data_IF_393137009827
#
_entry.id   IF_393137009827
#
_cell.length_a   1.000
_cell.length_b   1.000
_cell.length_c   1.000
_cell.angle_alpha   90.00
_cell.angle_beta   90.00
_cell.angle_gamma   90.00
#
_symmetry.space_group_name_H-M   'P 1'
#
loop_
_entity.id
_entity.type
_entity.pdbx_description
1 polymer ?
#
# COMPACT_ATOMS: atom_id res chain seq x y z
N UNK A 1 -5.03 26.90 5.74
CA UNK A 1 -6.08 26.82 7.33
C UNK A 1 -7.20 26.43 7.73
N UNK A 2 -8.55 26.87 7.72
CA UNK A 2 -9.95 27.05 8.23
C UNK A 2 -10.35 25.53 7.84
N UNK A 3 -10.73 24.64 6.63
CA UNK A 3 -10.42 23.66 5.96
C UNK A 3 -9.59 23.04 6.83
N UNK A 4 -8.20 22.61 6.75
CA UNK A 4 -7.36 21.40 7.52
C UNK A 4 -7.86 21.40 9.21
N UNK A 5 -8.37 22.95 9.94
CA UNK A 5 -9.23 23.24 11.79
C UNK A 5 -10.39 22.38 11.25
N UNK A 6 -10.91 22.36 10.25
CA UNK A 6 -12.24 21.50 10.27
C UNK A 6 -12.18 20.30 10.27
N UNK A 7 -11.61 19.71 9.30
CA UNK A 7 -11.26 18.42 9.22
C UNK A 7 -10.75 17.60 9.91
N UNK A 8 -9.70 18.32 10.75
CA UNK A 8 -9.34 17.76 12.04
C UNK A 8 -10.20 18.24 13.03
N UNK A 9 -11.19 18.42 13.64
CA UNK A 9 -12.25 18.80 14.15
C UNK A 9 -13.00 17.55 13.70
N UNK A 10 -13.22 17.47 12.93
CA UNK A 10 -13.87 16.07 12.47
C UNK A 10 -13.42 14.79 12.79
N UNK A 11 -11.98 15.02 12.18
CA UNK A 11 -11.48 13.41 13.15
C UNK A 11 -11.77 13.38 13.94
N UNK A 12 -11.66 14.25 15.16
CA UNK A 12 -11.43 13.82 16.72
C UNK A 12 -13.06 13.23 16.80
N UNK A 13 -13.90 14.13 16.38
CA UNK A 13 -15.54 13.83 16.28
C UNK A 13 -15.81 12.28 15.78
N UNK A 14 -15.11 11.91 14.51
CA UNK A 14 -15.48 10.25 14.06
C UNK A 14 -14.60 9.10 14.90
N UNK A 15 -13.36 9.76 16.01
CA UNK A 15 -12.43 9.23 16.53
C UNK A 15 -13.12 8.82 17.75
N UNK A 16 -13.77 9.75 18.80
CA UNK A 16 -14.00 9.76 20.05
C UNK A 16 -16.06 9.70 20.39
N UNK A 17 -16.21 9.91 19.05
CA UNK A 17 -17.80 9.96 19.13
C UNK A 17 -18.15 9.02 17.99
N UNK A 18 -19.50 8.35 18.82
CA UNK A 18 -20.02 7.39 17.64
C UNK A 18 -21.30 8.19 17.28
N UNK A 19 -20.56 8.73 16.03
CA UNK A 19 -21.25 9.65 15.11
C UNK A 19 -22.32 9.08 14.71
N UNK A 20 -24.18 9.18 14.81
CA UNK A 20 -24.86 8.67 13.51
C UNK A 20 -24.43 8.30 11.93
N UNK A 21 -24.47 7.11 11.71
CA UNK A 21 -24.51 6.34 10.38
C UNK A 21 -24.74 7.23 9.46
N UNK A 22 -25.83 8.18 9.29
CA UNK A 22 -26.15 8.90 8.55
C UNK A 22 -24.77 10.14 8.25
N UNK A 23 -24.44 10.85 9.17
CA UNK A 23 -23.83 11.97 9.32
C UNK A 23 -22.32 11.46 9.10
N UNK A 24 -22.11 9.88 9.30
CA UNK A 24 -20.54 9.20 9.02
C UNK A 24 -20.73 9.12 7.06
N UNK A 25 -22.26 8.63 6.61
CA UNK A 25 -21.95 8.88 5.74
C UNK A 25 -21.93 10.00 4.91
N UNK A 26 -22.95 11.20 4.78
CA UNK A 26 -22.31 12.80 4.37
C UNK A 26 -21.10 13.25 4.62
N UNK A 27 -20.50 12.56 5.87
CA UNK A 27 -18.83 13.35 5.57
C UNK A 27 -18.39 12.55 4.70
N UNK A 28 -18.23 11.30 4.44
CA UNK A 28 -17.90 10.34 3.15
C UNK A 28 -17.91 11.08 1.90
N UNK A 29 -18.95 11.13 1.63
CA UNK A 29 -19.67 11.55 0.29
C UNK A 29 -19.29 12.93 -0.14
N UNK A 30 -19.45 13.92 0.79
CA UNK A 30 -18.60 14.92 1.17
C UNK A 30 -17.13 14.97 0.61
N UNK A 31 -16.42 14.61 1.06
CA UNK A 31 -14.79 14.49 1.48
C UNK A 31 -14.52 14.19 -0.16
N UNK A 32 -15.01 12.73 -0.68
CA UNK A 32 -15.21 12.37 -2.05
C UNK A 32 -15.39 13.22 -3.08
N UNK A 33 -16.56 14.21 -3.14
CA UNK A 33 -16.94 14.78 -4.15
C UNK A 33 -16.15 16.06 -4.00
N UNK A 34 -15.57 16.74 -2.64
CA UNK A 34 -14.59 17.79 -2.67
C UNK A 34 -13.39 17.45 -2.98
N UNK A 35 -12.87 16.64 -2.72
CA UNK A 35 -11.77 15.99 -3.21
C UNK A 35 -11.74 15.51 -4.62
N UNK A 36 -12.82 15.02 -5.25
CA UNK A 36 -12.70 15.40 -6.87
C UNK A 36 -12.87 16.96 -7.87
N UNK A 37 -14.09 17.77 -7.12
CA UNK A 37 -14.03 19.03 -7.25
C UNK A 37 -13.00 19.91 -7.03
N UNK A 38 -12.41 19.71 -6.39
CA UNK A 38 -11.35 20.96 -5.63
C UNK A 38 -9.45 19.99 -5.25
N UNK A 39 -9.25 19.02 -5.13
CA UNK A 39 -8.26 18.36 -4.61
C UNK A 39 -7.40 18.65 -5.69
N UNK A 40 -7.22 19.10 -6.89
CA UNK A 40 -6.23 19.66 -7.64
C UNK A 40 -5.93 20.84 -7.22
N UNK A 41 -6.52 22.06 -6.97
CA UNK A 41 -6.33 22.80 -6.44
C UNK A 41 -6.02 23.40 -4.79
N UNK A 42 -5.80 22.17 -3.99
CA UNK A 42 -5.92 22.25 -2.57
C UNK A 42 -4.25 22.32 -2.57
N UNK A 43 -3.92 22.96 -1.25
CA UNK A 43 -2.75 22.66 -0.72
C UNK A 43 -2.46 21.31 -0.53
N UNK A 44 -1.63 20.79 -0.32
CA UNK A 44 -1.14 19.13 -0.17
C UNK A 44 -1.96 18.55 1.05
N UNK A 45 -1.14 19.53 2.28
CA UNK A 45 -1.37 19.07 3.77
C UNK A 45 -2.84 19.07 3.72
N UNK A 46 -4.41 19.84 3.56
CA UNK A 46 -5.15 19.69 3.41
C UNK A 46 -5.84 18.43 1.96
N UNK A 47 -5.56 17.89 0.98
CA UNK A 47 -5.35 17.05 0.19
C UNK A 47 -5.27 16.16 1.54
N UNK A 48 -4.43 15.83 2.00
CA UNK A 48 -4.03 14.85 2.94
C UNK A 48 -4.47 14.79 4.73
N UNK A 49 -5.04 15.70 4.64
CA UNK A 49 -5.89 15.58 6.03
C UNK A 49 -7.32 15.28 5.86
N UNK A 50 -7.95 15.98 4.76
CA UNK A 50 -9.25 14.93 4.06
C UNK A 50 -9.13 14.25 3.83
N UNK A 51 -7.84 13.22 3.24
CA UNK A 51 -7.85 11.75 2.83
C UNK A 51 -7.44 10.80 3.67
N UNK A 52 -6.82 11.44 5.15
CA UNK A 52 -6.81 11.18 6.59
C UNK A 52 -8.42 10.63 7.05
N UNK A 53 -8.74 11.91 6.68
CA UNK A 53 -10.44 11.74 7.36
C UNK A 53 -11.34 10.81 6.86
N UNK A 54 -11.57 10.28 5.85
CA UNK A 54 -11.79 9.54 4.76
C UNK A 54 -11.41 8.12 5.06
N UNK A 55 -10.29 8.19 5.20
CA UNK A 55 -10.05 6.67 5.76
C UNK A 55 -10.42 6.13 6.85
N UNK A 56 -10.37 7.22 7.95
CA UNK A 56 -10.65 7.21 9.16
C UNK A 56 -12.36 6.40 9.40
N UNK A 57 -13.13 7.30 8.65
CA UNK A 57 -14.41 7.09 8.70
C UNK A 57 -14.81 5.73 8.25
N UNK A 58 -14.03 5.49 7.02
CA UNK A 58 -14.14 4.18 6.43
C UNK A 58 -13.30 3.11 7.10
N UNK A 59 -12.45 3.17 8.59
CA UNK A 59 -12.21 2.13 9.09
C UNK A 59 -13.34 2.16 10.02
N UNK A 60 -13.99 3.13 10.55
CA UNK A 60 -14.48 2.73 12.14
C UNK A 60 -16.03 2.14 11.66
N UNK A 61 -16.57 2.43 9.85
CA UNK A 61 -17.71 2.39 9.40
C UNK A 61 -17.44 0.94 8.79
N UNK A 62 -16.74 0.23 8.98
CA UNK A 62 -16.24 -0.71 7.81
C UNK A 62 -17.21 -1.81 8.30
N UNK A 63 -17.89 -2.08 8.73
CA UNK A 63 -18.90 -3.33 9.97
C UNK A 63 -20.23 -2.51 9.08
N UNK A 64 -20.25 -1.49 9.31
CA UNK A 64 -21.81 -0.42 9.14
C UNK A 64 -22.67 -0.65 8.18
N UNK A 65 -22.15 -0.19 6.88
CA UNK A 65 -22.31 -0.04 5.66
C UNK A 65 -21.75 -0.58 5.00
N UNK A 66 -21.98 -1.41 3.63
CA UNK A 66 -21.63 -1.89 2.45
C UNK A 66 -20.94 -0.73 1.58
N UNK A 67 -21.20 0.54 1.55
CA UNK A 67 -20.64 1.56 0.85
C UNK A 67 -19.41 2.03 1.38
N UNK A 68 -19.04 1.83 2.62
CA UNK A 68 -17.68 2.20 3.16
C UNK A 68 -16.58 1.34 2.72
N UNK A 69 -16.83 0.46 2.10
CA UNK A 69 -16.01 -0.54 1.39
C UNK A 69 -15.84 -0.60 0.02
N UNK A 70 -16.79 0.50 -0.72
CA UNK A 70 -16.90 0.62 -2.06
C UNK A 70 -15.46 1.88 -2.20
N UNK A 71 -15.09 2.29 -1.07
CA UNK A 71 -13.85 2.96 -1.02
C UNK A 71 -12.67 3.12 -2.01
N UNK A 72 -12.32 2.05 -2.28
CA UNK A 72 -11.37 1.21 -3.36
C UNK A 72 -11.93 1.50 -4.65
N UNK A 73 -13.52 1.18 -4.86
CA UNK A 73 -13.57 1.43 -6.56
C UNK A 73 -14.47 3.07 -7.21
N UNK A 74 -14.55 3.66 -5.20
CA UNK A 74 -14.33 5.01 -5.31
C UNK A 74 -13.09 6.06 -5.74
N UNK A 75 -12.10 5.58 -5.70
CA UNK A 75 -10.38 5.54 -5.73
C UNK A 75 -10.27 4.95 -7.17
N UNK A 76 -10.76 4.65 -8.02
CA UNK A 76 -10.35 4.52 -9.51
C UNK A 76 -11.06 5.44 -10.08
N UNK A 77 -12.14 6.19 -9.85
CA UNK A 77 -12.53 7.14 -10.41
C UNK A 77 -11.84 8.78 -10.58
N UNK A 78 -10.81 8.55 -9.67
CA UNK A 78 -9.53 9.45 -9.24
C UNK A 78 -8.25 8.75 -10.56
N UNK A 79 -8.39 7.53 -10.34
CA UNK A 79 -7.30 7.13 -11.19
C UNK A 79 -7.62 6.95 -12.90
N UNK A 80 -8.69 7.13 -12.99
CA UNK A 80 -9.30 7.01 -14.33
C UNK A 80 -8.96 8.47 -14.70
N UNK A 81 -8.78 9.18 -14.39
CA UNK A 81 -8.48 10.98 -14.56
C UNK A 81 -6.80 11.16 -14.86
N UNK A 82 -6.30 12.23 -15.90
CA UNK A 82 -5.40 12.41 -15.97
C UNK A 82 -4.69 13.62 -15.17
N UNK A 83 -3.35 13.48 -14.65
CA UNK A 83 -2.59 14.63 -13.45
C UNK A 83 -2.80 14.19 -12.27
N UNK A 84 -3.28 15.53 -11.35
CA UNK A 84 -3.29 15.55 -10.42
C UNK A 84 -4.15 14.36 -9.08
N UNK A 85 -5.58 14.27 -9.84
CA UNK A 85 -6.57 13.07 -9.59
C UNK A 85 -6.07 12.09 -9.64
N UNK A 86 -5.00 11.54 -10.60
CA UNK A 86 -4.19 10.30 -10.17
C UNK A 86 -3.28 10.63 -9.11
N UNK A 87 -3.08 11.61 -8.79
CA UNK A 87 -1.78 11.21 -7.29
C UNK A 87 -2.79 10.98 -6.27
N UNK A 88 -3.79 11.50 -6.16
CA UNK A 88 -5.14 11.75 -5.06
C UNK A 88 -5.57 10.16 -5.35
N UNK A 89 -6.31 9.58 -5.76
CA UNK A 89 -6.06 8.12 -5.84
C UNK A 89 -5.26 7.32 -5.49
N UNK A 90 -3.98 7.43 -6.18
CA UNK A 90 -2.65 6.43 -5.12
C UNK A 90 -2.77 6.87 -3.78
N UNK A 91 -3.12 7.92 -3.10
CA UNK A 91 -2.98 8.56 -1.77
C UNK A 91 -3.79 8.00 -1.39
N UNK A 92 -5.07 8.20 -1.95
CA UNK A 92 -6.61 7.17 -0.93
C UNK A 92 -5.87 6.17 -1.03
N UNK A 93 -5.78 5.35 -1.49
CA UNK A 93 -5.31 3.95 -1.58
C UNK A 93 -4.56 3.59 -0.64
N UNK A 94 -3.07 4.75 -0.40
CA UNK A 94 -1.84 4.46 0.83
C UNK A 94 -2.50 4.54 1.28
N UNK A 95 -2.78 5.86 1.99
CA UNK A 95 -3.76 6.22 3.09
C UNK A 95 -4.92 5.15 3.64
N UNK A 96 -5.67 4.52 3.23
CA UNK A 96 -6.46 3.47 3.59
C UNK A 96 -5.61 2.25 4.03
N UNK A 97 -4.70 1.71 3.20
CA UNK A 97 -3.89 0.75 3.64
C UNK A 97 -3.12 0.47 5.28
N UNK A 98 -2.41 2.14 4.88
CA UNK A 98 -2.12 2.48 6.49
C UNK A 98 -2.94 2.65 7.48
N UNK A 99 -4.29 3.12 7.20
CA UNK A 99 -5.55 3.40 8.02
C UNK A 99 -5.45 2.18 9.12
N UNK A 100 -5.95 0.88 7.85
CA UNK A 100 -6.38 -0.32 8.78
C UNK A 100 -5.10 -1.25 8.94
N UNK A 101 -4.36 -1.03 8.73
CA UNK A 101 -3.17 -1.70 9.73
C UNK A 101 -2.87 -0.80 10.68
N UNK A 102 -2.76 -0.01 10.91
CA UNK A 102 -2.72 0.89 12.57
C UNK A 102 -3.35 0.39 13.31
N UNK A 103 -2.74 0.18 14.32
CA UNK A 103 -3.19 0.60 15.98
C UNK A 103 -4.09 1.73 15.89
N UNK A 104 -5.50 1.66 16.23
CA UNK A 104 -5.93 2.87 17.02
C UNK A 104 -7.27 2.81 18.33
N UNK A 105 -6.16 3.89 18.89
CA UNK A 105 -6.47 3.47 20.58
C UNK A 105 -7.92 3.44 20.89
N UNK A 106 -9.05 4.09 20.08
CA UNK A 106 -10.33 4.38 20.36
C UNK A 106 -10.90 2.84 20.12
N UNK A 107 -10.49 2.07 19.20
CA UNK A 107 -10.82 0.62 18.90
C UNK A 107 -10.31 -0.89 19.87
N UNK A 108 -11.26 -1.26 20.16
CA UNK A 108 -10.50 -3.03 20.67
C UNK A 108 -9.73 -3.49 19.66
N UNK A 109 -8.80 -4.57 20.60
CA UNK A 109 -7.88 -4.90 19.63
C UNK A 109 -9.01 -6.16 18.86
N UNK A 110 -10.40 -6.54 19.40
CA UNK A 110 -10.59 -7.12 18.66
C UNK A 110 -11.47 -6.79 17.13
N UNK A 111 -11.92 -5.38 17.53
CA UNK A 111 -12.72 -4.62 16.60
C UNK A 111 -11.19 -4.30 15.59
N UNK A 112 -10.62 -3.72 15.89
CA UNK A 112 -8.95 -3.95 15.06
C UNK A 112 -8.74 -4.79 13.86
N UNK A 113 -8.52 -6.17 14.89
CA UNK A 113 -8.05 -7.18 14.17
C UNK A 113 -9.36 -7.41 13.24
N UNK A 114 -10.19 -7.26 13.44
CA UNK A 114 -11.54 -7.88 12.52
C UNK A 114 -11.51 -7.01 11.30
N UNK A 115 -11.38 -5.70 11.58
CA UNK A 115 -10.91 -4.86 10.44
C UNK A 115 -10.19 -4.60 9.47
N UNK A 116 -9.00 -5.44 10.03
CA UNK A 116 -8.01 -5.68 9.45
C UNK A 116 -7.93 -6.99 9.14
N UNK A 117 -8.21 -8.00 9.40
CA UNK A 117 -8.67 -9.10 8.34
C UNK A 117 -9.69 -9.11 7.08
N UNK A 118 -11.02 -8.58 7.61
CA UNK A 118 -11.70 -8.31 6.35
C UNK A 118 -11.18 -7.65 5.37
N UNK A 119 -10.77 -6.15 5.70
CA UNK A 119 -9.93 -5.57 4.34
C UNK A 119 -8.85 -6.31 3.70
N UNK A 120 -7.84 -7.09 4.31
CA UNK A 120 -6.82 -8.26 3.98
C UNK A 120 -7.50 -9.02 2.67
N UNK A 121 -8.76 -9.39 3.25
CA UNK A 121 -9.03 -10.39 2.41
C UNK A 121 -10.05 -9.85 1.18
N UNK A 122 -10.82 -8.47 1.35
CA UNK A 122 -11.76 -7.80 0.68
C UNK A 122 -11.09 -6.85 -0.31
N UNK A 123 -10.17 -6.50 0.10
CA UNK A 123 -9.62 -5.21 -0.81
C UNK A 123 -8.16 -4.85 -0.57
N UNK A 124 -7.11 -5.56 -0.19
CA UNK A 124 -5.47 -5.78 -0.72
C UNK A 124 -5.52 -5.87 -1.54
N UNK A 125 -5.73 -6.88 -1.93
CA UNK A 125 -4.83 -7.85 -3.31
C UNK A 125 -5.47 -6.88 -4.55
N UNK A 126 -6.39 -6.11 -4.35
CA UNK A 126 -7.17 -5.47 -5.84
C UNK A 126 -5.86 -3.86 -5.98
N UNK A 127 -5.87 -3.46 -4.46
CA UNK A 127 -5.09 -2.18 -4.54
C UNK A 127 -3.72 -2.55 -4.68
N UNK A 128 -3.25 -3.95 -4.21
CA UNK A 128 -1.42 -4.14 -4.88
C UNK A 128 -1.57 -4.29 -6.21
N UNK A 129 -2.53 -4.68 -7.03
CA UNK A 129 -2.81 -4.81 -8.28
C UNK A 129 -2.62 -3.59 -9.23
N UNK A 130 -3.65 -2.36 -8.60
CA UNK A 130 -3.90 -1.15 -8.98
C UNK A 130 -2.26 -0.81 -8.67
N UNK A 131 -1.70 -1.07 -7.42
CA UNK A 131 -0.21 -0.44 -7.74
C UNK A 131 0.62 -0.84 -8.41
N UNK A 132 0.57 -2.40 -8.86
CA UNK A 132 1.37 -2.67 -10.03
C UNK A 132 1.12 -2.13 -11.77
N UNK A 133 -0.35 -2.44 -11.85
CA UNK A 133 -0.89 -1.65 -13.05
C UNK A 133 -0.15 0.38 -12.95
N UNK A 134 -0.11 1.02 -11.61
CA UNK A 134 0.20 2.04 -11.91
C UNK A 134 1.86 2.43 -12.12
N UNK A 135 2.38 1.36 -11.39
CA UNK A 135 4.24 0.97 -11.53
C UNK A 135 4.22 0.64 -13.14
N UNK A 136 3.78 -0.09 -13.92
CA UNK A 136 4.05 -0.58 -15.45
C UNK A 136 3.64 1.06 -16.42
N UNK A 137 2.18 1.43 -15.67
CA UNK A 137 2.17 2.81 -16.30
C UNK A 137 3.09 4.21 -16.15
N UNK A 138 3.45 4.36 -15.33
CA UNK A 138 4.59 5.20 -15.02
C UNK A 138 5.97 5.11 -15.23
N UNK A 139 6.31 3.79 -15.64
CA UNK A 139 7.87 3.24 -15.81
C UNK A 139 8.45 4.14 -16.64
N UNK A 140 8.05 4.66 -17.76
CA UNK A 140 8.59 5.97 -18.80
C UNK A 140 8.50 7.18 -18.67
N UNK A 141 7.76 7.31 -17.45
CA UNK A 141 7.29 8.35 -16.73
C UNK A 141 8.54 9.29 -16.34
N UNK A 142 8.61 11.00 -16.58
CA UNK A 142 9.07 11.77 -15.98
C UNK A 142 8.58 12.42 -14.84
N UNK A 143 7.30 12.47 -13.91
CA UNK A 143 6.53 12.30 -12.86
C UNK A 143 7.17 11.83 -11.34
N UNK A 144 8.30 11.55 -11.05
CA UNK A 144 9.25 10.96 -10.58
C UNK A 144 8.23 10.91 -8.61
N UNK A 145 6.87 12.01 -8.50
CA UNK A 145 6.47 12.12 -7.52
C UNK A 145 5.37 10.55 -7.53
N UNK A 146 4.73 10.60 -8.66
CA UNK A 146 3.73 9.52 -9.04
C UNK A 146 4.04 8.13 -8.69
N UNK A 147 5.44 7.92 -9.52
CA UNK A 147 5.99 7.05 -9.25
C UNK A 147 6.39 6.41 -8.08
N UNK A 148 7.03 7.57 -7.12
CA UNK A 148 6.99 7.25 -5.58
C UNK A 148 5.67 7.12 -4.80
N UNK A 149 4.87 7.98 -5.43
CA UNK A 149 3.51 7.18 -4.58
C UNK A 149 2.90 5.84 -5.39
N UNK A 150 3.14 5.15 -6.16
CA UNK A 150 2.90 4.30 -6.35
C UNK A 150 3.63 3.10 -6.18
N UNK A 151 5.11 3.35 -5.87
CA UNK A 151 5.99 2.47 -5.54
C UNK A 151 5.93 2.06 -3.41
N UNK A 152 5.19 4.30 -2.79
CA UNK A 152 4.95 3.41 -1.76
C UNK A 152 3.41 2.56 -1.35
N UNK A 153 2.26 2.96 -2.31
CA UNK A 153 1.47 1.74 -2.18
C UNK A 153 1.83 0.62 -2.38
N UNK A 154 2.52 0.00 -3.28
CA UNK A 154 2.53 -1.23 -3.23
C UNK A 154 3.40 -1.69 -2.00
N UNK A 155 4.77 -1.13 -1.58
CA UNK A 155 5.49 -1.24 -0.06
C UNK A 155 4.54 -1.64 0.87
N UNK A 156 3.76 -0.98 0.97
CA UNK A 156 2.20 -0.69 1.56
C UNK A 156 1.84 -1.66 1.98
N UNK A 157 1.08 -2.14 0.51
CA UNK A 157 0.48 -3.57 0.60
C UNK A 157 1.37 -4.11 0.81
N UNK A 158 2.62 -4.77 0.68
CA UNK A 158 3.36 -5.81 0.86
C UNK A 158 3.81 -5.58 2.15
N UNK A 159 3.64 -4.55 3.16
CA UNK A 159 4.01 -4.83 4.24
C UNK A 159 3.30 -4.55 5.62
N UNK A 160 1.94 -4.85 4.96
CA UNK A 160 0.85 -5.25 6.00
C UNK A 160 1.01 -6.30 6.68
N UNK A 161 0.60 -6.47 7.60
CA UNK A 161 0.68 -7.39 9.07
C UNK A 161 -0.43 -8.19 8.44
N UNK A 162 -0.30 -8.88 7.97
CA UNK A 162 -0.69 -10.26 7.66
C UNK A 162 -1.20 -11.39 8.41
N UNK A 163 -0.45 -11.94 9.58
CA UNK A 163 -0.92 -12.58 10.53
C UNK A 163 -1.92 -11.73 11.63
N UNK A 164 -1.79 -10.58 11.93
CA UNK A 164 -2.36 -9.99 12.61
C UNK A 164 -1.81 -9.00 13.65
N UNK A 165 -1.88 -7.70 14.24
CA UNK A 165 -1.12 -6.58 15.17
C UNK A 165 -0.92 -7.54 16.16
N UNK A 166 0.22 -7.61 15.63
CA UNK A 166 1.92 -8.74 16.53
C UNK A 166 1.69 -9.75 16.84
N UNK A 167 1.76 -10.57 16.40
CA UNK A 167 2.45 -12.41 16.60
C UNK A 167 3.82 -12.47 17.61
N UNK A 168 3.91 -13.41 18.62
CA UNK A 168 4.96 -13.21 19.31
C UNK A 168 6.25 -13.19 18.75
N UNK A 169 7.18 -12.01 19.15
CA UNK A 169 8.12 -12.09 18.42
C UNK A 169 9.67 -13.37 18.74
N UNK A 170 8.93 -14.48 19.46
CA UNK A 170 9.96 -15.57 20.12
C UNK A 170 9.65 -16.64 18.94
N UNK A 171 9.37 -16.29 17.94
CA UNK A 171 9.18 -17.60 16.84
C UNK A 171 10.47 -17.35 15.79
N UNK A 172 10.94 -18.28 16.07
CA UNK A 172 12.08 -18.78 14.49
C UNK A 172 11.50 -18.68 13.30
N UNK A 173 10.18 -17.60 13.05
CA UNK A 173 9.49 -17.64 11.47
C UNK A 173 10.02 -15.92 11.51
N UNK A 174 10.63 -15.32 12.19
CA UNK A 174 10.94 -13.89 12.35
C UNK A 174 11.21 -13.55 10.52
N UNK A 175 10.38 -12.68 9.99
CA UNK A 175 10.72 -12.23 8.85
C UNK A 175 9.86 -12.67 7.31
N UNK A 176 9.21 -14.23 8.16
CA UNK A 176 8.36 -14.73 6.90
C UNK A 176 7.00 -13.82 6.83
N UNK A 177 6.92 -13.83 5.31
CA UNK A 177 5.49 -13.08 4.88
C UNK A 177 4.35 -14.17 4.81
N UNK A 178 3.24 -14.49 5.49
CA UNK A 178 2.37 -15.26 5.27
C UNK A 178 0.96 -14.64 4.41
N UNK A 179 1.05 -14.38 3.22
CA UNK A 179 0.06 -13.81 2.24
C UNK A 179 -1.38 -14.51 2.03
N UNK A 180 -2.70 -14.16 1.44
CA UNK A 180 -3.63 -15.11 1.67
C UNK A 180 -2.91 -15.74 0.06
N UNK A 181 -4.08 -17.38 -0.26
CA UNK A 181 -3.42 -17.74 -1.45
C UNK A 181 -4.06 -17.72 -2.72
N UNK A 182 -5.01 -16.33 -2.42
CA UNK A 182 -5.41 -15.39 -3.36
C UNK A 182 -3.86 -14.36 -4.26
N UNK A 183 -3.05 -14.45 -3.20
CA UNK A 183 -1.89 -13.70 -4.06
C UNK A 183 -1.01 -14.14 -4.65
N UNK A 184 -1.13 -15.36 -5.25
CA UNK A 184 -0.47 -16.60 -5.65
C UNK A 184 -0.45 -16.41 -7.18
N UNK A 185 -1.21 -16.18 -7.76
CA UNK A 185 -1.14 -15.43 -9.18
C UNK A 185 -0.21 -14.53 -9.59
N UNK A 186 -0.17 -13.70 -8.32
CA UNK A 186 0.36 -12.43 -8.53
C UNK A 186 1.92 -12.40 -8.41
N UNK A 187 2.11 -13.13 -7.18
CA UNK A 187 3.22 -13.60 -6.87
C UNK A 187 4.41 -14.20 -7.32
N UNK A 188 3.17 -15.74 -8.10
CA UNK A 188 4.20 -16.67 -9.01
C UNK A 188 4.67 -16.13 -10.51
N UNK A 189 4.19 -14.72 -10.57
CA UNK A 189 3.99 -13.87 -11.95
C UNK A 189 5.49 -13.25 -12.37
N UNK A 190 6.74 -13.76 -12.79
CA UNK A 190 7.61 -13.77 -13.10
C UNK A 190 8.06 -12.20 -13.37
N UNK A 191 6.57 -10.91 -14.17
CA UNK A 191 6.96 -10.00 -14.18
C UNK A 191 6.65 -9.18 -13.45
N UNK A 192 5.93 -9.72 -12.02
CA UNK A 192 5.91 -8.73 -10.66
C UNK A 192 7.13 -8.16 -10.43
N UNK A 193 8.28 -9.08 -10.32
CA UNK A 193 9.59 -8.95 -10.04
C UNK A 193 10.32 -8.12 -10.48
N UNK A 194 10.65 -8.25 -12.12
CA UNK A 194 10.84 -7.32 -13.31
C UNK A 194 10.13 -6.00 -13.09
N UNK A 195 8.94 -5.72 -12.65
CA UNK A 195 8.77 -4.35 -12.29
C UNK A 195 9.71 -3.59 -11.21
N UNK A 196 10.21 -4.48 -10.04
CA UNK A 196 10.97 -3.78 -9.37
C UNK A 196 12.31 -3.50 -9.45
N UNK A 197 12.87 -4.80 -10.04
CA UNK A 197 14.26 -4.81 -10.52
C UNK A 197 14.36 -4.14 -11.61
N UNK A 198 13.22 -3.35 -12.56
CA UNK A 198 13.04 -2.64 -13.38
C UNK A 198 13.81 -0.97 -12.89
N UNK A 199 12.28 -0.82 -11.74
CA UNK A 199 12.53 0.58 -10.89
C UNK A 199 13.96 1.05 -10.44
N UNK A 200 14.34 -0.26 -9.63
CA UNK A 200 15.69 -0.11 -9.58
C UNK A 200 16.81 -0.15 -10.13
N UNK A 201 17.21 -0.31 -11.38
CA UNK A 201 17.61 -0.29 -12.56
C UNK A 201 17.71 1.13 -13.49
N UNK A 202 15.95 2.25 -13.11
CA UNK A 202 16.16 3.07 -14.53
C UNK A 202 16.18 4.78 -13.07
N UNK A 203 16.09 4.18 -11.46
CA UNK A 203 15.87 5.42 -11.02
C UNK A 203 17.11 5.01 -9.60
N UNK A 204 17.19 6.11 -8.72
CA UNK A 204 18.20 6.33 -7.78
C UNK A 204 17.10 6.49 -6.63
N UNK A 205 17.72 6.33 -5.33
CA UNK A 205 16.87 6.46 -3.88
C UNK A 205 16.35 8.24 -4.09
N UNK A 206 15.41 8.08 -3.33
CA UNK A 206 14.63 7.04 -2.95
C UNK A 206 13.90 5.62 -3.46
N UNK A 207 13.20 6.25 -4.76
CA UNK A 207 12.93 4.75 -5.27
C UNK A 207 13.22 3.50 -5.79
N UNK A 208 14.74 3.93 -6.33
CA UNK A 208 15.60 2.34 -6.09
C UNK A 208 15.43 1.75 -5.11
N UNK A 209 15.07 2.40 -3.44
CA UNK A 209 15.40 1.96 -2.20
C UNK A 209 13.75 1.14 -1.75
N UNK A 210 13.30 1.54 -2.16
CA UNK A 210 11.58 1.26 -2.11
C UNK A 210 11.28 0.07 -2.92
N UNK A 211 11.84 0.10 -4.40
CA UNK A 211 11.84 -1.34 -5.39
C UNK A 211 12.70 -2.01 -4.85
N UNK A 212 13.90 -2.47 -3.78
CA UNK A 212 14.45 -3.19 -3.11
C UNK A 212 13.81 -3.56 -2.27
N UNK A 213 13.15 -2.53 -1.32
CA UNK A 213 11.93 -2.99 -0.04
C UNK A 213 10.92 -3.08 -0.33
N UNK A 214 10.25 -3.83 -1.69
CA UNK A 214 9.14 -4.64 -2.20
C UNK A 214 10.17 -6.11 -2.73
N UNK A 215 11.01 -5.92 -3.62
CA UNK A 215 11.81 -7.38 -3.70
C UNK A 215 11.94 -7.87 -2.36
N UNK A 216 12.20 -7.32 -1.18
CA UNK A 216 12.64 -8.03 0.03
C UNK A 216 10.97 -8.83 0.73
N UNK A 217 10.37 -7.91 0.39
CA UNK A 217 8.70 -8.21 0.76
C UNK A 217 8.39 -9.44 0.15
N UNK A 218 8.86 -9.48 -1.32
CA UNK A 218 8.17 -11.09 -2.14
C UNK A 218 9.54 -12.02 -1.86
N UNK A 219 10.63 -11.34 -1.50
CA UNK A 219 11.53 -12.52 -1.07
C UNK A 219 10.79 -13.78 0.27
N UNK A 220 10.83 -12.58 1.13
CA UNK A 220 10.31 -13.15 2.69
C UNK A 220 8.49 -13.20 2.42
N UNK A 221 8.35 -13.67 1.19
CA UNK A 221 7.08 -15.15 0.93
C UNK A 221 7.10 -16.22 1.93
N UNK A 222 6.48 -16.87 2.36
CA UNK A 222 6.41 -17.97 3.12
C UNK A 222 6.28 -18.87 1.58
N UNK A 223 7.30 -19.80 1.89
CA UNK A 223 6.90 -21.20 1.05
C UNK A 223 5.49 -21.85 0.83
N UNK A 224 4.82 -21.97 1.73
CA UNK A 224 3.66 -22.56 1.55
C UNK A 224 2.87 -21.99 0.57
N UNK A 225 2.92 -20.49 0.23
CA UNK A 225 2.22 -20.19 -1.41
C UNK A 225 2.13 -20.68 -2.20
N UNK A 226 3.43 -21.88 -2.42
CA UNK A 226 3.83 -21.67 -3.70
C UNK A 226 3.56 -23.82 -3.84
N UNK A 227 2.43 -23.91 -4.70
CA UNK A 227 1.75 -25.26 -4.42
C UNK A 227 2.48 -26.07 -5.21
N UNK A 228 3.51 -25.88 -6.15
CA UNK A 228 4.46 -27.05 -6.63
C UNK A 228 5.83 -26.40 -6.50
N UNK A 229 7.20 -27.13 -6.35
CA UNK A 229 8.63 -26.81 -6.45
C UNK A 229 9.06 -26.22 -7.25
N UNK A 230 8.55 -26.57 -8.69
CA UNK A 230 8.83 -25.76 -10.19
C UNK A 230 8.19 -24.62 -10.02
N UNK A 231 7.15 -23.78 -9.63
CA UNK A 231 6.63 -22.22 -9.82
C UNK A 231 7.32 -22.05 -8.48
N UNK A 232 7.88 -22.37 -7.56
CA UNK A 232 8.88 -22.04 -6.39
C UNK A 232 9.89 -21.67 -7.22
N UNK A 233 11.07 -23.06 -7.53
CA UNK A 233 12.10 -22.74 -8.62
C UNK A 233 12.44 -21.58 -9.72
N UNK A 234 10.70 -21.47 -10.48
CA UNK A 234 10.90 -20.50 -11.06
C UNK A 234 10.66 -18.89 -10.43
N UNK A 235 10.16 -18.61 -9.32
CA UNK A 235 10.14 -17.19 -8.92
C UNK A 235 12.19 -17.27 -8.62
N UNK A 236 12.12 -18.36 -7.58
CA UNK A 236 13.48 -18.12 -7.09
C UNK A 236 14.63 -17.94 -7.75
N UNK A 237 14.97 -18.62 -9.05
CA UNK A 237 15.39 -18.36 -10.44
C UNK A 237 15.62 -16.83 -10.70
N UNK A 238 14.12 -16.36 -10.96
CA UNK A 238 14.01 -14.58 -11.41
C UNK A 238 14.37 -13.81 -10.43
N UNK A 239 14.31 -13.93 -8.65
CA UNK A 239 15.04 -13.19 -8.10
C UNK A 239 16.49 -13.34 -8.22
N UNK A 240 16.84 -14.20 -8.21
CA UNK A 240 18.65 -14.82 -8.49
C UNK A 240 19.29 -14.04 -9.26
N UNK A 241 18.99 -14.26 -10.27
CA UNK A 241 19.13 -13.72 -11.49
C UNK A 241 18.95 -12.26 -11.60
N UNK A 242 18.41 -11.70 -10.99
CA UNK A 242 18.34 -9.82 -10.64
C UNK A 242 19.05 -9.64 -9.70
N UNK A 243 19.13 -10.49 -9.06
CA UNK A 243 20.50 -10.08 -7.90
C UNK A 243 21.48 -10.03 -8.02
N UNK A 244 21.77 -11.22 -9.25
CA UNK A 244 23.24 -11.02 -9.55
C UNK A 244 23.39 -10.08 -10.55
N UNK A 245 22.39 -9.79 -11.23
CA UNK A 245 22.99 -8.70 -12.23
C UNK A 245 23.19 -7.63 -11.63
N UNK A 246 22.83 -7.07 -10.11
CA UNK A 246 23.06 -6.20 -9.12
C UNK A 246 24.55 -6.32 -8.70
N UNK A 247 24.65 -7.51 -8.31
CA UNK A 247 26.18 -7.63 -8.16
C UNK A 247 27.16 -7.19 -9.30
N UNK A 248 26.65 -8.06 -10.61
CA UNK A 248 27.52 -8.27 -11.39
C UNK A 248 28.28 -6.14 -12.00
N UNK A 249 26.88 -5.90 -11.96
CA UNK A 249 27.02 -4.23 -12.63
C UNK A 249 27.51 -3.14 -11.07
N UNK A 250 27.07 -3.78 -9.90
CA UNK A 250 27.45 -2.59 -9.31
C UNK A 250 26.29 -1.49 -8.65
N UNK A 251 25.48 -1.97 -9.66
CA UNK A 251 24.72 -0.25 -10.17
C UNK A 251 24.07 -0.46 -9.22
N UNK A 252 24.39 1.24 -8.25
CA UNK A 252 23.51 2.02 -7.61
C UNK A 252 23.57 1.65 -6.02
N UNK A 253 24.84 0.82 -5.89
CA UNK A 253 25.29 -0.24 -4.57
C UNK A 253 26.30 0.96 -4.09
N UNK A 254 26.54 1.67 -4.54
CA UNK A 254 27.45 3.54 -3.88
C UNK A 254 26.60 3.99 -2.90
N UNK A 255 25.30 3.96 -3.34
CA UNK A 255 23.99 4.73 -2.08
C UNK A 255 23.90 3.76 -1.02
N UNK A 256 24.10 4.55 0.06
CA UNK A 256 24.12 3.60 1.48
C UNK A 256 22.72 2.49 1.76
N UNK A 257 21.91 3.67 1.23
CA UNK A 257 20.57 3.33 1.73
C UNK A 257 19.97 1.82 0.52
N UNK A 258 20.51 1.75 -0.55
CA UNK A 258 20.34 0.68 -1.98
C UNK A 258 21.10 -0.25 -1.32
N UNK A 259 22.38 -0.42 -0.78
CA UNK A 259 23.14 -1.05 -0.04
C UNK A 259 22.75 -2.13 0.92
N UNK A 260 21.98 -1.06 1.78
CA UNK A 260 21.53 -1.96 2.80
C UNK A 260 20.50 -2.61 2.70
N UNK A 261 19.52 -2.74 1.76
CA UNK A 261 18.32 -2.84 1.46
C UNK A 261 18.55 -4.44 0.66
N UNK A 262 19.86 -4.21 -0.01
CA UNK A 262 20.00 -5.04 -1.09
C UNK A 262 21.04 -6.75 -0.13
N UNK A 263 21.54 -5.92 0.48
CA UNK A 263 21.90 -6.80 1.51
C UNK A 263 20.90 -7.41 2.25
N UNK A 264 19.91 -6.80 3.11
CA UNK A 264 18.42 -7.50 3.39
C UNK A 264 17.88 -8.61 2.34
N UNK A 265 17.76 -8.19 1.07
CA UNK A 265 17.51 -8.92 -0.07
C UNK A 265 18.00 -10.41 0.17
N UNK A 266 19.61 -10.03 0.07
CA UNK A 266 20.42 -11.75 -0.08
C UNK A 266 20.04 -12.29 1.53
N UNK A 267 19.63 -11.70 2.45
CA UNK A 267 19.19 -12.58 3.58
C UNK A 267 18.03 -13.37 4.00
N UNK A 268 17.27 -12.98 2.69
CA UNK A 268 16.09 -13.74 2.61
C UNK A 268 15.99 -15.03 1.93
#
# INVERSE_FOLDING_TARGET
YALLMASSSLMKQVTENHLPLQLRLQIRNHVISYLAARGATLENFVTSSLIQLLCRVTKFSWFDDDIFRELVKDSMNFLNQETQHYAIGLKILDQLVSEMNQTTPELTMMQQRKVASSFREQALLQIYEISLKSLLGLKADARLKLQEAALSLSLQCLSYDFVGISADESSDEVGTIQVPSAWRVIVEEPSTLNIYFGYYALTSPPLSKMALECLVRLASVRRSLFVSNATRLQFLSSLMMGTKDILETGKGLNHHDNYHEFCRLLGR
#
